data_IF_258530586604
#
_entry.id   IF_258530586604
#
_cell.length_a   1.000
_cell.length_b   1.000
_cell.length_c   1.000
_cell.angle_alpha   90.00
_cell.angle_beta   90.00
_cell.angle_gamma   90.00
#
_symmetry.space_group_name_H-M   'P 1'
#
loop_
_entity.id
_entity.type
_entity.pdbx_description
1 polymer ?
#
# COMPACT_ATOMS: atom_id res chain seq x y z
N UNK A 1 -8.11 -15.18 -1.95
CA UNK A 1 -9.37 -13.90 -1.24
C UNK A 1 -9.94 -12.73 -1.95
N UNK A 2 -11.01 -12.57 -2.03
CA UNK A 2 -12.08 -11.53 -3.12
C UNK A 2 -11.96 -10.20 -2.31
N UNK A 3 -11.93 -8.66 -3.42
CA UNK A 3 -12.16 -8.20 -2.98
C UNK A 3 -12.60 -7.23 -1.63
N UNK A 4 -13.97 -7.95 -1.19
CA UNK A 4 -14.53 -7.85 -0.06
C UNK A 4 -13.91 -8.24 1.22
N UNK A 5 -13.11 -9.41 1.15
CA UNK A 5 -12.18 -9.84 1.97
C UNK A 5 -10.72 -8.80 2.50
N UNK A 6 -10.21 -8.26 1.36
CA UNK A 6 -9.29 -7.73 1.45
C UNK A 6 -9.62 -6.59 2.30
N UNK A 7 -10.60 -5.84 2.58
CA UNK A 7 -11.44 -4.58 3.00
C UNK A 7 -11.62 -4.97 4.31
N UNK A 8 -12.31 -6.24 4.55
CA UNK A 8 -12.60 -7.04 6.00
C UNK A 8 -11.41 -6.71 6.81
N UNK A 9 -10.26 -7.35 6.17
CA UNK A 9 -8.89 -7.40 6.48
C UNK A 9 -8.46 -6.36 7.42
N UNK A 10 -8.34 -5.78 6.23
CA UNK A 10 -7.70 -4.02 6.23
C UNK A 10 -8.14 -3.61 7.59
N UNK A 11 -9.53 -3.89 7.71
CA UNK A 11 -10.09 -3.20 8.92
C UNK A 11 -9.92 -3.61 10.19
N UNK A 12 -9.53 -5.09 10.44
CA UNK A 12 -9.04 -5.84 11.75
C UNK A 12 -7.60 -6.02 11.77
N UNK A 13 -6.67 -4.66 10.86
CA UNK A 13 -5.70 -5.46 10.73
C UNK A 13 -4.56 -4.56 12.14
N UNK A 14 -4.02 -5.53 12.96
CA UNK A 14 -2.91 -5.10 13.87
C UNK A 14 -1.87 -4.59 13.04
N UNK A 15 -1.52 -3.53 13.37
CA UNK A 15 -0.69 -2.42 12.88
C UNK A 15 0.58 -3.43 12.98
N UNK A 16 1.00 -4.28 14.19
CA UNK A 16 2.01 -5.27 14.83
C UNK A 16 2.67 -6.21 13.68
N UNK A 17 1.62 -6.26 13.11
CA UNK A 17 1.29 -7.45 12.37
C UNK A 17 2.00 -7.30 10.49
N UNK A 18 2.61 -5.77 10.22
CA UNK A 18 2.95 -5.05 8.99
C UNK A 18 4.24 -5.14 9.02
N UNK A 19 4.74 -6.11 7.86
CA UNK A 19 5.89 -6.23 7.44
C UNK A 19 6.43 -5.52 6.08
N UNK A 20 7.77 -4.85 5.96
CA UNK A 20 7.95 -4.13 5.09
C UNK A 20 8.78 -4.84 4.17
N UNK A 21 9.21 -5.16 3.22
CA UNK A 21 9.52 -5.81 2.02
C UNK A 21 11.35 -5.21 1.90
N UNK A 22 12.40 -5.42 1.92
CA UNK A 22 14.21 -4.97 1.61
C UNK A 22 13.34 -3.94 0.28
N UNK A 23 12.86 -4.51 -0.89
CA UNK A 23 12.69 -3.54 -1.45
C UNK A 23 12.05 -2.29 -1.56
N UNK A 24 11.02 -1.80 -0.67
CA UNK A 24 10.33 -0.78 -0.12
C UNK A 24 11.32 0.05 0.49
N UNK A 25 11.93 -0.21 1.00
CA UNK A 25 13.58 0.73 1.58
C UNK A 25 14.37 0.79 0.43
N UNK A 26 14.76 0.20 -0.66
CA UNK A 26 15.36 0.74 -1.75
C UNK A 26 14.05 2.14 -2.19
N UNK A 27 13.11 1.92 -2.90
CA UNK A 27 12.33 2.65 -3.38
C UNK A 27 11.94 4.19 -2.45
N UNK A 28 11.55 4.21 -1.10
CA UNK A 28 11.56 5.23 0.20
C UNK A 28 12.89 6.33 -0.09
N UNK A 29 13.93 5.25 -0.60
CA UNK A 29 15.15 6.45 -0.57
C UNK A 29 15.29 7.39 -1.95
N UNK A 30 14.41 7.21 -2.78
CA UNK A 30 14.02 8.35 -4.19
C UNK A 30 12.92 8.46 -3.53
N UNK A 31 11.86 8.68 -3.09
CA UNK A 31 10.41 9.28 -2.52
C UNK A 31 9.85 9.55 -1.36
N UNK A 32 9.33 10.65 -1.39
CA UNK A 32 9.29 11.42 0.16
C UNK A 32 7.99 10.37 1.21
N UNK A 33 8.12 9.01 0.80
CA UNK A 33 7.08 7.93 1.60
C UNK A 33 7.74 7.11 2.40
N UNK A 34 7.80 6.74 3.63
CA UNK A 34 8.60 6.20 4.90
C UNK A 34 6.84 5.21 5.15
N UNK A 35 7.62 4.20 6.48
CA UNK A 35 6.86 3.15 7.28
C UNK A 35 5.76 3.84 7.64
N UNK A 36 6.20 5.10 8.53
CA UNK A 36 5.00 5.39 9.37
C UNK A 36 3.89 6.09 8.52
N UNK A 37 4.14 6.32 7.53
CA UNK A 37 3.11 7.09 6.53
C UNK A 37 2.03 6.06 6.11
N UNK A 38 2.81 5.08 5.65
CA UNK A 38 2.22 3.92 5.06
C UNK A 38 1.05 3.14 6.14
N UNK A 39 1.55 3.06 7.45
CA UNK A 39 1.11 2.58 8.33
C UNK A 39 -0.31 3.30 8.69
N UNK A 40 -0.09 4.31 9.22
CA UNK A 40 -1.04 5.14 9.27
C UNK A 40 -2.00 5.57 8.07
N UNK A 41 -1.78 5.34 6.89
CA UNK A 41 -2.56 5.21 5.87
C UNK A 41 -3.77 3.64 5.56
N UNK A 42 -2.78 2.28 5.84
CA UNK A 42 -3.44 1.25 5.99
C UNK A 42 -4.42 1.22 7.51
N UNK A 43 -3.68 1.67 8.42
CA UNK A 43 -5.25 2.17 9.50
C UNK A 43 -6.47 3.27 9.03
N UNK A 44 -6.59 4.26 8.03
CA UNK A 44 -7.23 4.95 7.76
C UNK A 44 -8.23 4.03 6.61
N UNK A 45 -8.92 3.60 6.71
CA UNK A 45 -10.14 2.47 6.10
C UNK A 45 -11.17 3.59 5.17
N UNK A 46 -11.20 4.75 6.00
CA UNK A 46 -12.01 5.55 5.30
C UNK A 46 -11.53 6.19 3.98
N UNK A 47 -10.24 6.61 3.89
CA UNK A 47 -9.37 6.69 2.75
C UNK A 47 -9.28 6.12 1.63
N UNK A 48 -9.54 5.13 1.87
CA UNK A 48 -9.35 3.50 0.50
C UNK A 48 -9.87 4.23 -0.25
N UNK A 49 -9.97 4.34 -1.77
CA UNK A 49 -10.65 4.77 -2.82
C UNK A 49 -10.84 3.55 -3.68
N UNK A 50 -9.75 2.71 -3.69
CA UNK A 50 -9.70 2.20 -4.68
C UNK A 50 -8.63 0.08 -4.23
N UNK A 51 -9.22 -0.69 -4.54
CA UNK A 51 -8.45 -1.87 -4.36
C UNK A 51 -8.52 -2.63 -5.51
N UNK A 52 -7.19 -3.13 -6.14
CA UNK A 52 -6.89 -3.58 -7.68
C UNK A 52 -6.45 -4.67 -7.25
N UNK A 53 -6.63 -6.21 -8.07
CA UNK A 53 -5.90 -7.37 -8.07
C UNK A 53 -4.20 -6.76 -8.47
N UNK A 54 -3.48 -7.49 -8.10
CA UNK A 54 -2.23 -7.54 -8.50
C UNK A 54 -1.73 -8.67 -9.24
N UNK A 55 -0.47 -8.36 -9.71
CA UNK A 55 -0.68 -10.13 -10.67
C UNK A 55 -0.35 -11.18 -10.05
N UNK A 56 -0.08 -11.03 -8.71
CA UNK A 56 0.09 -12.53 -8.01
C UNK A 56 -1.03 -12.72 -7.06
N UNK A 57 -1.52 -13.91 -6.86
CA UNK A 57 -2.96 -14.13 -6.18
C UNK A 57 -3.35 -13.90 -5.04
N UNK A 58 -1.94 -13.10 -4.10
CA UNK A 58 -2.30 -12.51 -3.02
C UNK A 58 -1.69 -11.05 -2.43
N UNK A 59 -1.36 -10.18 -4.32
CA UNK A 59 -1.10 -9.02 -3.65
C UNK A 59 -2.10 -8.56 -4.56
N UNK A 60 -2.12 -7.31 -3.75
CA UNK A 60 -3.05 -6.29 -4.13
C UNK A 60 -2.25 -5.11 -4.04
N UNK A 61 -3.02 -3.80 -4.91
CA UNK A 61 -2.59 -2.39 -4.73
C UNK A 61 -3.90 -1.71 -4.29
N UNK A 62 -3.37 -1.01 -3.70
CA UNK A 62 -4.57 -0.10 -2.53
C UNK A 62 -3.96 1.03 -3.17
N UNK A 63 -5.50 1.96 -3.36
CA UNK A 63 -4.92 3.51 -3.51
C UNK A 63 -6.11 4.26 -1.50
N UNK A 64 -5.00 4.86 -1.29
CA UNK A 64 -5.77 5.72 -0.28
C UNK A 64 -6.00 7.05 -0.74
N UNK A 65 -6.65 7.96 -0.37
CA UNK A 65 -7.03 9.46 -0.94
C UNK A 65 -5.78 10.33 0.21
N UNK A 66 -5.09 10.70 -0.31
CA UNK A 66 -4.16 12.23 0.62
C UNK A 66 -4.37 13.14 0.82
N UNK A 67 -5.19 13.87 -0.95
CA UNK A 67 -5.48 14.75 -1.00
C UNK A 67 -6.65 15.23 -2.34
N UNK A 68 -6.99 16.18 -2.41
CA UNK A 68 -8.19 15.97 -3.55
C UNK A 68 -7.40 15.44 -4.79
N UNK A 69 -6.46 15.70 -5.17
CA UNK A 69 -5.47 15.33 -6.43
C UNK A 69 -4.78 14.51 -6.29
N UNK A 70 -4.03 13.95 -5.00
CA UNK A 70 -3.16 12.77 -4.67
C UNK A 70 -3.75 11.47 -4.15
N UNK A 71 -3.14 10.53 -4.66
CA UNK A 71 -3.64 9.26 -3.53
C UNK A 71 -2.20 8.42 -3.66
N UNK A 72 -2.40 7.96 -2.24
CA UNK A 72 -0.69 7.11 -1.81
C UNK A 72 -1.23 5.63 -2.19
N UNK A 73 -0.49 5.15 -3.06
CA UNK A 73 -0.50 3.76 -3.91
C UNK A 73 0.33 3.05 -3.10
N UNK A 74 -0.54 1.93 -2.48
CA UNK A 74 0.40 0.81 -1.97
C UNK A 74 0.32 -0.73 -2.10
N UNK A 75 1.60 -1.37 -2.73
CA UNK A 75 1.16 -2.96 -3.24
C UNK A 75 1.65 -3.48 -2.00
N UNK A 76 1.08 -4.31 -1.69
CA UNK A 76 0.45 -5.04 -0.27
C UNK A 76 0.77 -6.96 -0.67
N UNK A 77 1.36 -7.29 -0.32
CA UNK A 77 0.86 -8.87 -0.24
C UNK A 77 0.35 -9.48 1.11
N UNK A 78 -0.79 -10.18 1.09
CA UNK A 78 -1.91 -11.04 2.16
C UNK A 78 -0.89 -12.23 2.13
N UNK A 79 -0.43 -12.54 3.68
CA UNK A 79 0.08 -14.23 3.77
C UNK A 79 -0.71 -14.81 4.37
N UNK A 80 -1.00 -16.17 4.04
CA UNK A 80 -1.63 -17.22 4.55
C UNK A 80 -2.03 -17.24 6.35
N UNK A 81 -0.61 -16.83 7.04
CA UNK A 81 -0.50 -16.41 8.27
C UNK A 81 -1.16 -15.55 8.70
N UNK A 82 -1.92 -14.51 7.80
CA UNK A 82 -2.76 -12.60 8.07
C UNK A 82 -1.47 -12.09 8.14
N UNK A 83 -0.51 -12.22 7.99
CA UNK A 83 0.66 -10.95 8.07
C UNK A 83 0.05 -9.96 6.67
N UNK A 84 0.39 -8.74 6.61
CA UNK A 84 0.58 -7.89 5.64
C UNK A 84 2.14 -7.15 5.31
N UNK A 85 2.43 -7.88 4.04
CA UNK A 85 3.42 -7.57 3.84
C UNK A 85 3.27 -6.34 2.66
N UNK A 86 4.09 -5.20 3.23
CA UNK A 86 4.04 -4.05 2.05
C UNK A 86 5.21 -3.93 1.08
N UNK A 87 4.93 -4.33 -0.08
CA UNK A 87 5.83 -4.44 -1.18
C UNK A 87 6.47 -2.94 -1.33
N UNK A 88 5.35 -2.34 -1.79
CA UNK A 88 6.34 -0.73 -2.24
C UNK A 88 5.11 0.28 -1.85
N UNK A 89 5.39 1.65 -1.43
CA UNK A 89 4.47 2.57 -1.93
C UNK A 89 5.07 4.03 -2.40
N UNK A 90 3.93 5.02 -3.30
CA UNK A 90 4.13 5.76 -3.46
C UNK A 90 3.49 6.75 -3.35
N UNK A 91 3.66 7.94 -3.70
CA UNK A 91 2.32 9.08 -4.20
C UNK A 91 2.05 9.36 -5.17
N UNK A 92 0.70 9.41 -6.24
CA UNK A 92 0.31 8.99 -7.08
C UNK A 92 1.02 10.77 -8.07
N UNK A 93 1.29 11.61 -7.59
CA UNK A 93 1.71 12.74 -8.13
C UNK A 93 2.51 12.38 -9.22
N UNK A 94 2.28 12.73 -11.29
CA UNK A 94 2.68 12.55 -11.90
C UNK A 94 4.42 12.74 -11.98
N UNK A 95 4.88 13.67 -11.08
CA UNK A 95 6.40 14.27 -10.76
C UNK A 95 7.23 12.94 -10.50
N UNK A 96 6.46 12.26 -9.69
CA UNK A 96 7.27 11.05 -9.00
C UNK A 96 6.88 9.60 -10.13
N UNK A 97 6.14 9.75 -10.58
CA UNK A 97 5.59 8.53 -11.46
C UNK A 97 6.41 8.47 -12.79
N UNK A 98 6.68 9.91 -13.30
CA UNK A 98 7.63 10.17 -15.03
C UNK A 98 9.33 9.62 -13.97
N UNK A 99 9.56 10.04 -13.23
CA UNK A 99 10.88 9.61 -12.75
C UNK A 99 11.38 8.28 -12.15
N UNK A 100 10.57 7.68 -12.74
CA UNK A 100 10.56 5.86 -12.44
C UNK A 100 10.35 5.09 -13.42
N UNK A 101 10.20 5.87 -14.71
CA UNK A 101 9.94 5.69 -15.82
C UNK A 101 11.38 5.71 -16.76
N UNK A 102 12.46 6.18 -16.34
CA UNK A 102 13.52 6.47 -16.91
C UNK A 102 14.52 5.24 -16.36
#
# INVERSE_FOLDING_TARGET
MELKEVKKFLERLNQDNIIFDPHFYKRTRERPINESIVRSFLSQINKLEKIERGKEINRFKLWFRMSRKYSLVSIIEINLSKDLKVISAWNSDRKWQDKLKQ
#
